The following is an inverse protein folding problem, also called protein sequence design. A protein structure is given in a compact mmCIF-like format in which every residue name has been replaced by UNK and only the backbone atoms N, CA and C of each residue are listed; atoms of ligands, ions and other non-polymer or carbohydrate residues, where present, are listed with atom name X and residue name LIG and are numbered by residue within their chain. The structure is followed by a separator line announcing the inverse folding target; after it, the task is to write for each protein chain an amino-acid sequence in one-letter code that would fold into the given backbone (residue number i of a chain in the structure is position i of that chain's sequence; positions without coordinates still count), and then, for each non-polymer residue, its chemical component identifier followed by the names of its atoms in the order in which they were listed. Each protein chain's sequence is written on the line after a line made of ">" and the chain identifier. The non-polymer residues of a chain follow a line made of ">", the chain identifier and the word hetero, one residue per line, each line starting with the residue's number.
data_IF_726056810343
#
_entry.id   IF_726056810343
#
_cell.length_a   1.000
_cell.length_b   1.000
_cell.length_c   1.000
_cell.angle_alpha   90.00
_cell.angle_beta   90.00
_cell.angle_gamma   90.00
#
_symmetry.space_group_name_H-M   'P 1'
#
loop_
_entity.id
_entity.type
_entity.pdbx_description
1 polymer ?
#
# COMPACT_ATOMS: atom_id res chain seq x y z
N UNK A 1 -15.48 -8.62 -71.41
CA UNK A 1 -15.36 -8.05 -70.06
C UNK A 1 -14.19 -8.49 -69.39
N UNK A 2 -12.79 -8.70 -69.73
CA UNK A 2 -12.01 -9.47 -68.74
C UNK A 2 -11.15 -8.72 -67.50
N UNK A 3 -11.06 -9.02 -66.07
CA UNK A 3 -10.74 -9.24 -65.44
C UNK A 3 -9.09 -8.91 -65.28
N UNK A 4 -8.07 -8.08 -65.13
CA UNK A 4 -6.74 -8.41 -64.99
C UNK A 4 -6.40 -8.51 -63.89
N UNK A 5 -5.85 -9.62 -64.17
CA UNK A 5 -5.10 -10.16 -62.02
C UNK A 5 -4.00 -9.19 -62.44
N UNK A 6 -3.59 -8.28 -60.97
CA UNK A 6 -1.77 -8.06 -60.73
C UNK A 6 -1.37 -8.65 -59.86
N UNK A 7 -0.42 -9.02 -60.58
CA UNK A 7 0.60 -10.10 -59.72
C UNK A 7 1.69 -9.67 -59.18
N UNK A 8 2.22 -9.52 -58.35
CA UNK A 8 2.78 -9.24 -56.72
C UNK A 8 4.40 -9.80 -57.10
N UNK A 9 4.92 -9.84 -58.15
CA UNK A 9 6.10 -9.86 -58.24
C UNK A 9 7.00 -9.14 -59.34
N UNK A 10 8.03 -8.32 -58.76
CA UNK A 10 9.06 -7.31 -59.02
C UNK A 10 9.02 -6.00 -58.91
N UNK A 11 9.78 -6.08 -57.63
CA UNK A 11 10.66 -5.03 -57.71
C UNK A 11 11.84 -5.23 -56.26
N UNK A 12 13.07 -5.61 -56.95
CA UNK A 12 14.43 -5.46 -56.46
C UNK A 12 14.92 -4.33 -57.43
N UNK A 13 16.08 -4.07 -56.71
CA UNK A 13 17.33 -3.40 -57.28
C UNK A 13 17.03 -1.75 -57.38
N UNK A 14 17.67 -0.97 -56.57
CA UNK A 14 18.20 0.36 -56.78
C UNK A 14 19.21 0.29 -55.06
N UNK A 15 20.47 0.34 -54.96
CA UNK A 15 20.94 0.14 -53.98
C UNK A 15 21.27 1.51 -53.41
N UNK A 16 21.84 1.60 -52.11
CA UNK A 16 21.93 2.68 -51.74
C UNK A 16 22.59 2.29 -50.45
N UNK A 17 23.89 2.38 -50.39
CA UNK A 17 24.72 1.92 -49.02
C UNK A 17 24.85 3.50 -47.86
N UNK A 18 24.13 3.50 -47.27
CA UNK A 18 24.06 4.53 -46.24
C UNK A 18 25.05 3.78 -45.22
N UNK A 19 25.57 4.34 -44.92
CA UNK A 19 26.74 3.94 -43.78
C UNK A 19 25.52 4.96 -42.33
N UNK A 20 24.96 4.12 -42.07
CA UNK A 20 24.28 4.69 -40.59
C UNK A 20 26.04 4.73 -39.39
N UNK A 21 26.76 5.55 -39.45
CA UNK A 21 27.67 4.98 -37.72
C UNK A 21 26.23 5.17 -37.05
N UNK A 22 26.36 4.33 -36.23
CA UNK A 22 25.94 3.67 -35.11
C UNK A 22 26.80 4.10 -33.80
N UNK A 23 25.44 5.12 -33.45
CA UNK A 23 25.54 5.90 -32.23
C UNK A 23 25.04 4.44 -31.02
N UNK A 24 25.66 3.52 -30.80
CA UNK A 24 25.54 2.81 -30.14
C UNK A 24 25.27 3.55 -28.24
N UNK A 25 24.24 4.28 -28.59
CA UNK A 25 23.46 4.51 -26.97
C UNK A 25 23.36 3.31 -26.36
N UNK A 26 24.58 3.34 -25.26
CA UNK A 26 24.22 2.22 -24.11
C UNK A 26 23.42 3.02 -23.48
N UNK A 27 22.32 1.89 -23.80
CA UNK A 27 20.96 2.05 -23.23
C UNK A 27 20.88 1.28 -21.91
N UNK A 28 21.28 2.38 -20.79
CA UNK A 28 21.96 2.23 -19.27
C UNK A 28 20.48 1.65 -18.78
N UNK A 29 20.60 0.29 -18.02
CA UNK A 29 19.26 0.12 -17.85
C UNK A 29 18.46 1.71 -16.71
N UNK A 30 17.18 1.38 -17.04
CA UNK A 30 16.13 2.45 -16.14
C UNK A 30 16.93 1.80 -14.91
N UNK A 31 16.90 2.11 -14.22
CA UNK A 31 17.31 2.01 -12.73
C UNK A 31 15.44 1.28 -12.30
N UNK A 32 15.36 0.25 -11.82
CA UNK A 32 14.37 0.00 -11.32
C UNK A 32 14.19 0.85 -10.15
N UNK A 33 13.12 2.41 -10.27
CA UNK A 33 12.92 3.09 -8.81
C UNK A 33 12.56 2.40 -8.00
N UNK A 34 13.01 2.06 -7.23
CA UNK A 34 12.99 1.46 -5.64
C UNK A 34 11.84 1.86 -5.20
N UNK A 35 10.72 1.00 -4.46
CA UNK A 35 9.81 1.16 -3.62
C UNK A 35 9.64 2.89 -3.02
N UNK A 36 9.23 3.67 -3.00
CA UNK A 36 9.34 5.12 -2.10
C UNK A 36 8.61 4.46 -0.52
N UNK A 37 9.50 4.99 0.33
CA UNK A 37 8.29 5.37 2.22
C UNK A 37 7.15 6.10 1.99
N UNK A 38 6.61 5.05 2.80
CA UNK A 38 5.32 5.83 3.22
C UNK A 38 5.45 7.20 4.26
N UNK A 39 5.15 8.15 3.39
CA UNK A 39 5.16 8.96 4.82
C UNK A 39 3.68 9.36 5.52
N UNK A 40 3.99 9.53 7.28
CA UNK A 40 3.26 9.31 7.66
C UNK A 40 1.81 10.22 7.26
N UNK A 41 0.69 10.29 7.31
CA UNK A 41 -0.72 11.30 7.15
C UNK A 41 -0.83 12.29 7.98
N UNK A 42 -1.41 13.41 7.35
CA UNK A 42 -2.00 14.41 8.04
C UNK A 42 -2.82 13.83 9.47
N UNK A 43 -2.65 13.93 10.64
CA UNK A 43 -3.90 13.61 11.77
C UNK A 43 -3.85 12.17 11.99
N UNK A 44 -2.97 11.33 11.10
CA UNK A 44 -2.45 9.72 11.54
C UNK A 44 -2.45 9.19 13.31
N UNK A 45 -1.44 10.36 13.43
CA UNK A 45 -1.11 10.19 15.23
C UNK A 45 -1.95 10.65 16.12
N UNK A 46 -3.25 10.99 15.15
CA UNK A 46 -4.58 11.46 16.59
C UNK A 46 -5.18 10.58 17.03
N UNK A 47 -5.01 10.44 18.84
CA UNK A 47 -5.55 9.49 20.03
C UNK A 47 -4.58 8.27 20.04
N UNK A 48 -3.48 8.39 19.21
CA UNK A 48 -2.13 7.44 19.54
C UNK A 48 -1.81 6.67 20.70
N UNK A 49 -2.22 5.59 21.79
CA UNK A 49 -1.08 5.45 22.85
C UNK A 49 -0.69 4.51 22.64
N UNK A 50 0.87 4.72 22.65
CA UNK A 50 1.91 3.65 22.93
C UNK A 50 1.76 2.36 23.38
N UNK A 51 1.52 1.23 22.96
CA UNK A 51 2.07 -0.16 23.37
C UNK A 51 0.62 -0.99 23.73
N UNK A 52 -0.29 -0.55 22.43
CA UNK A 52 -1.66 -1.13 22.96
C UNK A 52 -1.48 -2.38 22.96
N UNK A 53 -2.38 -3.30 22.93
CA UNK A 53 -2.24 -4.79 23.60
C UNK A 53 -2.53 -5.09 22.22
N UNK A 54 -1.77 -6.57 22.17
CA UNK A 54 -1.88 -7.56 20.80
C UNK A 54 -3.14 -8.55 21.45
N UNK A 55 -4.22 -8.13 20.36
CA UNK A 55 -5.55 -9.12 20.10
C UNK A 55 -5.67 -9.80 19.43
N UNK A 56 -6.55 -10.60 19.57
CA UNK A 56 -7.46 -11.19 18.31
C UNK A 56 -8.06 -10.23 17.88
N UNK A 57 -8.95 -9.69 18.35
CA UNK A 57 -9.88 -8.68 18.01
C UNK A 57 -9.76 -7.18 18.72
N UNK A 58 -10.31 -6.46 18.26
CA UNK A 58 -11.23 -5.05 19.08
C UNK A 58 -12.25 -5.16 19.57
N UNK A 59 -12.96 -5.03 20.43
CA UNK A 59 -14.67 -5.42 21.04
C UNK A 59 -14.94 -6.59 20.68
N UNK A 60 -16.23 -6.42 19.66
CA UNK A 60 -16.76 -7.91 19.17
C UNK A 60 -16.90 -7.71 17.80
N UNK A 61 -16.37 -6.99 17.47
CA UNK A 61 -15.54 -7.10 15.43
C UNK A 61 -16.96 -6.45 14.61
N UNK A 62 -16.54 -7.68 13.29
CA UNK A 62 -17.54 -7.16 12.28
C UNK A 62 -16.98 -6.61 10.85
N UNK A 63 -15.89 -5.51 11.41
CA UNK A 63 -15.01 -4.90 10.64
C UNK A 63 -13.44 -5.22 10.19
N UNK A 64 -13.06 -4.97 9.00
CA UNK A 64 -11.64 -5.50 9.16
C UNK A 64 -11.03 -4.73 8.50
N UNK A 65 -9.67 -4.26 9.33
CA UNK A 65 -8.82 -3.66 9.23
C UNK A 65 -7.31 -4.28 8.78
N UNK A 66 -6.75 -4.61 7.71
CA UNK A 66 -6.09 -4.71 6.77
C UNK A 66 -4.75 -4.28 5.88
N UNK A 67 -3.64 -4.81 5.54
CA UNK A 67 -2.70 -4.61 4.77
C UNK A 67 -1.51 -4.91 4.28
N UNK A 68 -0.44 -4.14 3.95
CA UNK A 68 0.44 -4.88 3.98
C UNK A 68 2.07 -4.37 4.30
N UNK A 69 2.91 -4.45 5.02
CA UNK A 69 4.59 -4.00 5.12
C UNK A 69 5.32 -4.43 4.68
N UNK A 70 5.94 -3.57 3.59
CA UNK A 70 7.15 -3.61 3.03
C UNK A 70 8.36 -2.77 3.35
N UNK A 71 9.50 -3.27 3.11
CA UNK A 71 10.72 -2.37 3.24
C UNK A 71 10.83 -1.77 1.98
N UNK A 72 11.13 -0.25 1.94
CA UNK A 72 11.84 0.76 1.13
C UNK A 72 12.61 0.61 0.42
N UNK A 73 12.78 0.77 -0.85
CA UNK A 73 13.78 0.43 -1.74
C UNK A 73 13.54 -1.14 -3.13
N UNK A 74 14.03 -1.92 -2.25
CA UNK A 74 13.36 -3.57 -2.63
C UNK A 74 12.24 -4.57 -2.63
N UNK A 75 11.18 -3.37 -1.95
CA UNK A 75 9.89 -3.73 -1.70
C UNK A 75 9.95 -5.44 -1.15
N UNK A 76 10.47 -5.83 -0.50
CA UNK A 76 11.15 -6.87 0.58
C UNK A 76 9.50 -6.72 1.32
N UNK A 77 8.40 -8.08 1.72
CA UNK A 77 7.77 -8.34 2.71
C UNK A 77 8.41 -8.10 4.11
N UNK A 78 7.73 -7.53 5.09
CA UNK A 78 8.53 -7.66 6.15
C UNK A 78 7.70 -8.20 6.98
N UNK A 79 7.70 -9.29 8.02
CA UNK A 79 7.53 -10.55 8.62
C UNK A 79 7.82 -9.57 10.39
N UNK A 80 6.56 -9.99 11.01
CA UNK A 80 6.97 -9.63 12.58
C UNK A 80 6.41 -8.40 12.67
N UNK A 81 6.10 -7.48 12.40
CA UNK A 81 5.98 -6.41 12.22
C UNK A 81 4.65 -5.77 12.82
N UNK A 82 4.66 -5.12 14.10
CA UNK A 82 3.96 -5.00 14.84
C UNK A 82 3.14 -3.48 14.37
N UNK A 83 1.95 -4.18 14.40
CA UNK A 83 0.86 -2.59 13.75
C UNK A 83 -0.13 -2.40 14.33
N UNK A 84 0.02 -0.88 15.25
CA UNK A 84 -1.71 -0.73 16.14
C UNK A 84 -2.23 -0.29 15.46
N UNK A 85 -3.51 -0.49 15.57
CA UNK A 85 -5.19 -0.22 15.06
C UNK A 85 -5.85 0.43 16.17
N UNK A 86 -6.74 1.25 15.67
CA UNK A 86 -7.50 2.22 16.26
C UNK A 86 -8.26 2.64 15.64
N UNK A 87 -9.27 3.02 15.86
CA UNK A 87 -10.80 3.94 15.17
C UNK A 87 -11.52 4.27 16.19
N UNK A 88 -12.77 5.06 16.07
CA UNK A 88 -14.27 5.87 16.26
C UNK A 88 -15.06 4.70 15.59
N UNK A 89 -15.67 3.75 16.45
CA UNK A 89 -17.17 2.95 16.25
C UNK A 89 -17.78 2.71 17.02
N UNK A 90 -18.83 1.88 16.29
CA UNK A 90 -20.19 1.75 16.94
C UNK A 90 -19.98 1.39 18.85
N UNK A 91 -18.45 0.83 19.68
CA UNK A 91 -18.67 0.18 20.41
C UNK A 91 -17.84 1.43 21.25
N UNK A 92 -17.01 2.40 20.90
CA UNK A 92 -16.41 3.11 21.44
C UNK A 92 -15.73 4.38 21.12
N UNK A 93 -14.70 5.37 21.11
CA UNK A 93 -14.32 6.15 20.85
C UNK A 93 -12.97 5.90 20.49
N UNK A 94 -12.16 6.68 19.80
CA UNK A 94 -10.83 7.16 19.40
C UNK A 94 -10.06 6.89 20.01
N UNK A 95 -10.34 7.56 21.24
CA UNK A 95 -9.49 7.46 22.62
C UNK A 95 -9.38 6.94 23.39
N UNK A 96 -10.33 5.86 23.84
CA UNK A 96 -10.58 5.17 24.68
C UNK A 96 -9.57 4.13 24.57
N UNK A 97 -8.85 3.43 25.30
CA UNK A 97 -7.88 2.39 25.30
C UNK A 97 -8.55 1.31 24.92
N UNK A 98 -9.74 0.94 24.98
CA UNK A 98 -10.47 -0.53 24.39
C UNK A 98 -10.69 -0.38 23.06
N UNK A 99 -10.65 0.93 22.39
CA UNK A 99 -10.27 0.90 21.03
C UNK A 99 -8.89 0.67 20.46
N UNK A 100 -8.07 0.30 21.17
CA UNK A 100 -7.11 -0.08 20.44
C UNK A 100 -6.95 -1.32 20.48
N UNK A 101 -6.02 -1.86 19.56
CA UNK A 101 -5.07 -3.10 19.38
C UNK A 101 -3.99 -3.21 18.08
N UNK A 102 -3.53 -4.28 18.90
CA UNK A 102 -2.27 -4.60 17.77
C UNK A 102 -2.24 -5.99 17.06
N UNK A 103 -1.51 -6.13 16.09
CA UNK A 103 -1.44 -7.60 15.52
C UNK A 103 -0.23 -7.79 14.72
N UNK A 104 0.72 -8.32 14.31
CA UNK A 104 1.73 -8.56 13.91
C UNK A 104 1.54 -8.95 12.52
N UNK A 105 2.45 -8.60 11.58
CA UNK A 105 2.13 -8.77 9.84
C UNK A 105 2.99 -10.82 9.69
N UNK A 106 2.30 -11.28 8.83
CA UNK A 106 2.47 -12.60 8.51
C UNK A 106 4.13 -12.48 7.54
N UNK A 107 4.33 -13.58 7.51
CA UNK A 107 5.55 -14.43 6.30
C UNK A 107 5.23 -13.48 5.06
N UNK A 108 4.44 -12.93 5.06
CA UNK A 108 4.04 -12.22 3.10
C UNK A 108 4.33 -10.68 3.46
N UNK A 109 4.25 -10.62 4.43
CA UNK A 109 3.90 -8.93 5.50
C UNK A 109 2.49 -8.20 5.29
N UNK A 110 1.34 -9.50 5.61
CA UNK A 110 0.45 -9.04 5.63
C UNK A 110 -0.30 -9.27 7.32
N UNK A 111 -0.96 -7.82 7.35
CA UNK A 111 -1.84 -8.09 8.38
C UNK A 111 -3.07 -8.06 8.52
N UNK A 112 -4.10 -8.38 9.44
CA UNK A 112 -5.53 -8.33 9.55
C UNK A 112 -5.67 -8.06 11.07
N UNK A 113 -6.96 -7.13 11.29
CA UNK A 113 -7.47 -7.30 13.14
C UNK A 113 -8.44 -6.76 12.78
N UNK A 114 -9.60 -7.41 13.25
CA UNK A 114 -10.92 -7.39 13.30
C UNK A 114 -11.22 -6.59 14.35
N UNK A 115 -12.19 -5.16 13.98
CA UNK A 115 -12.75 -4.61 15.21
C UNK A 115 -14.52 -4.18 15.28
N UNK A 116 -14.83 -3.55 15.90
CA UNK A 116 -16.34 -3.09 15.49
C UNK A 116 -16.46 -2.17 14.23
N UNK A 117 -17.62 -1.89 13.60
CA UNK A 117 -17.83 -1.40 12.42
C UNK A 117 -17.61 0.14 12.71
N UNK A 118 -16.49 0.93 11.64
CA UNK A 118 -16.21 2.21 12.42
C UNK A 118 -17.42 3.29 11.63
N UNK A 119 -17.57 3.83 12.16
CA UNK A 119 -18.57 5.53 12.24
C UNK A 119 -18.31 6.55 11.86
N UNK A 120 -18.49 7.47 11.26
CA UNK A 120 -18.08 8.80 11.33
C UNK A 120 -17.80 9.51 12.65
N UNK A 121 -16.64 9.99 12.73
CA UNK A 121 -16.54 11.58 13.37
C UNK A 121 -15.77 12.52 12.84
N UNK A 122 -16.66 13.62 13.22
CA UNK A 122 -15.88 14.89 12.48
C UNK A 122 -15.50 14.69 11.47
N UNK A 123 -16.51 14.39 10.21
CA UNK A 123 -16.19 14.14 9.00
C UNK A 123 -16.69 12.36 8.55
N UNK A 124 -15.69 12.36 7.21
CA UNK A 124 -15.76 11.10 6.70
C UNK A 124 -15.28 9.75 7.59
N UNK A 125 -15.77 8.39 7.97
CA UNK A 125 -15.04 7.42 8.64
C UNK A 125 -13.96 7.15 8.63
N UNK A 126 -13.01 6.70 9.40
CA UNK A 126 -11.60 6.27 9.43
C UNK A 126 -11.08 5.72 10.28
N UNK A 127 -10.14 4.97 9.88
CA UNK A 127 -9.08 3.96 10.70
C UNK A 127 -7.93 4.82 10.78
N UNK A 128 -6.98 4.63 11.76
CA UNK A 128 -5.41 5.39 12.31
C UNK A 128 -5.03 3.72 12.31
N UNK A 129 -3.65 2.94 11.75
CA UNK A 129 -3.00 2.47 12.11
C UNK A 129 -1.27 3.34 12.16
N UNK A 130 -0.40 2.93 13.04
CA UNK A 130 0.87 2.98 13.25
C UNK A 130 1.81 2.35 13.11
N UNK A 131 3.28 1.70 12.88
CA UNK A 131 4.51 1.38 12.75
C UNK A 131 4.76 2.26 14.06
N UNK A 132 5.67 1.70 14.75
CA UNK A 132 6.57 2.44 15.53
C UNK A 132 7.74 1.63 16.75
N UNK A 133 7.77 0.48 16.22
CA UNK A 133 8.50 -0.59 16.52
C UNK A 133 10.18 -0.30 16.84
N UNK A 134 10.77 1.11 16.00
CA UNK A 134 11.66 1.14 16.65
C UNK A 134 12.91 0.83 15.10
N UNK A 135 12.70 -0.61 14.68
CA UNK A 135 13.52 -0.86 13.30
C UNK A 135 13.56 -0.28 12.41
N UNK A 136 12.43 0.32 11.69
CA UNK A 136 12.09 1.41 10.86
C UNK A 136 11.80 2.99 11.18
N UNK A 137 11.49 3.68 10.97
CA UNK A 137 11.23 4.89 10.67
C UNK A 137 9.91 4.66 11.16
N UNK A 138 9.02 5.56 12.26
CA UNK A 138 8.36 5.55 12.62
C UNK A 138 6.91 6.52 11.38
N UNK A 139 5.52 5.82 11.31
CA UNK A 139 4.64 6.18 10.06
C UNK A 139 3.30 5.71 10.77
N UNK A 140 2.51 7.00 10.36
CA UNK A 140 1.18 7.54 10.83
C UNK A 140 0.10 6.78 9.91
N UNK A 141 -0.18 6.20 9.83
CA UNK A 141 -1.69 6.43 8.68
C UNK A 141 -3.07 6.69 9.22
N UNK A 142 -3.82 7.29 8.47
CA UNK A 142 -5.57 7.63 8.16
C UNK A 142 -6.43 8.02 6.93
N UNK A 143 -6.22 6.17 6.64
CA UNK A 143 -7.15 5.96 5.50
C UNK A 143 -8.40 5.80 5.92
N UNK A 144 -9.14 6.36 5.10
CA UNK A 144 -10.89 6.95 4.59
C UNK A 144 -11.75 6.25 4.11
N UNK A 145 -13.06 5.75 4.44
CA UNK A 145 -14.04 5.20 4.09
C UNK A 145 -14.45 5.99 2.82
N UNK A 146 -14.48 5.38 2.13
CA UNK A 146 -15.25 5.72 0.89
C UNK A 146 -17.24 5.96 1.51
N UNK A 147 -17.70 4.95 1.84
CA UNK A 147 -18.61 4.71 2.69
C UNK A 147 -18.81 4.38 3.72
N UNK A 148 -19.83 4.76 4.74
CA UNK A 148 -19.87 4.53 5.78
C UNK A 148 -20.23 3.05 6.11
N UNK A 149 -20.90 1.98 5.10
CA UNK A 149 -21.38 1.03 4.92
C UNK A 149 -20.52 0.06 4.48
N UNK A 150 -18.90 0.12 4.51
CA UNK A 150 -17.92 -0.40 4.02
C UNK A 150 -17.44 -1.38 5.50
N UNK A 151 -17.36 -2.50 5.41
CA UNK A 151 -16.74 -3.64 6.15
C UNK A 151 -15.82 -3.81 6.06
N UNK A 152 -14.93 -3.32 5.37
CA UNK A 152 -13.38 -3.58 5.90
C UNK A 152 -12.72 -2.38 5.35
N UNK A 153 -11.43 -2.00 5.48
CA UNK A 153 -10.72 -1.19 5.32
C UNK A 153 -8.95 -1.69 4.75
N UNK A 154 -8.45 -1.08 3.90
CA UNK A 154 -6.82 -1.17 4.03
C UNK A 154 -6.24 -0.25 3.78
N UNK A 155 -4.48 -0.65 4.35
CA UNK A 155 -3.47 0.69 4.52
C UNK A 155 -2.03 -0.42 4.06
N UNK A 156 -1.50 0.43 3.48
CA UNK A 156 0.02 -0.32 3.48
C UNK A 156 0.94 0.49 3.78
N UNK A 157 2.06 0.26 4.55
CA UNK A 157 3.10 0.79 5.10
C UNK A 157 4.14 0.20 4.20
N UNK A 158 5.44 1.14 3.47
CA UNK A 158 6.36 0.55 2.44
C UNK A 158 7.66 1.96 3.91
N UNK A 159 8.40 1.24 5.29
CA UNK A 159 9.27 1.09 5.73
C UNK A 159 10.27 1.73 5.10
N UNK A 160 10.94 2.78 5.94
CA UNK A 160 12.35 2.96 5.56
C UNK A 160 13.10 2.49 6.96
N UNK A 161 14.23 2.02 6.75
CA UNK A 161 15.28 1.91 8.04
C UNK A 161 15.63 3.03 8.90
N UNK A 162 15.30 3.02 10.02
CA UNK A 162 15.35 3.89 10.84
C UNK A 162 17.38 4.56 10.90
#
# INVERSE_FOLDING_TARGET
>A
MAIVALNRRNLLAAGGLVWAAGVSGLLLPARAQGLAPTASMSGGSNNYRKGAPFVERIGKGGFWMSGTVRRAGDGAPLAAQRIQIWAHTVEGQEHEPQSHGATLTDKDGKFRLEMPQIIPIFGQPHGHLAYDSGEFKTVFLRPVMRSAKETSLEAHFVLQPA
#
